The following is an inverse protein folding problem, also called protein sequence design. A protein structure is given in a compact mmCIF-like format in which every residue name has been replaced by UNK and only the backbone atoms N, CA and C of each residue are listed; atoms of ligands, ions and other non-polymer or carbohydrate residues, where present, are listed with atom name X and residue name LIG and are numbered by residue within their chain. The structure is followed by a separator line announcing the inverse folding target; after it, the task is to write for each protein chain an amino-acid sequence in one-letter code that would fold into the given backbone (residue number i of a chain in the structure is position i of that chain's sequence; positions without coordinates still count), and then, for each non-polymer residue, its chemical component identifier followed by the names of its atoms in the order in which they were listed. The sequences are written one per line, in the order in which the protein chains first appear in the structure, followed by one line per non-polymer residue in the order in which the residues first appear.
data_IF_960890999351
#
_entry.id   IF_960890999351
#
_cell.length_a   1.000
_cell.length_b   1.000
_cell.length_c   1.000
_cell.angle_alpha   90.00
_cell.angle_beta   90.00
_cell.angle_gamma   90.00
#
_symmetry.space_group_name_H-M   'P 1'
#
loop_
_entity.id
_entity.type
_entity.pdbx_description
1 polymer ?
#
# COMPACT_ATOMS: atom_id res chain seq x y z
N UNK A 1 -6.77 -1.52 -3.35
CA UNK A 1 -6.90 -3.18 -2.44
C UNK A 1 -6.31 -3.28 -0.83
N UNK A 2 -7.26 -4.92 -0.41
CA UNK A 2 -7.10 -4.69 1.14
C UNK A 2 -5.69 -5.20 1.29
N UNK A 3 -5.42 -4.71 2.27
CA UNK A 3 -3.74 -5.18 3.43
C UNK A 3 -4.09 -6.62 3.53
N UNK A 4 -2.23 -6.80 4.02
CA UNK A 4 -2.50 -7.95 4.84
C UNK A 4 -2.47 -7.76 6.13
N UNK A 5 -3.08 -7.19 6.82
CA UNK A 5 -3.65 -6.79 8.57
C UNK A 5 -4.94 -6.41 8.51
N UNK A 6 -5.78 -6.41 7.08
CA UNK A 6 -7.08 -6.35 7.34
C UNK A 6 -7.84 -7.56 7.67
N UNK A 7 -9.04 -6.85 8.57
CA UNK A 7 -9.48 -8.40 9.03
C UNK A 7 -10.14 -9.44 7.46
N UNK A 8 -10.55 -8.78 5.98
CA UNK A 8 -10.96 -9.45 5.12
C UNK A 8 -10.01 -10.73 4.94
N UNK A 9 -8.77 -10.46 4.72
CA UNK A 9 -7.30 -11.53 4.87
C UNK A 9 -6.82 -11.94 6.04
N UNK A 10 -7.22 -11.78 7.43
CA UNK A 10 -6.73 -12.71 8.91
C UNK A 10 -7.55 -13.58 9.32
N UNK A 11 -9.22 -12.82 8.95
CA UNK A 11 -10.13 -13.30 9.36
C UNK A 11 -10.42 -15.05 8.84
N UNK A 12 -10.20 -15.48 7.52
CA UNK A 12 -10.01 -16.75 6.54
C UNK A 12 -9.19 -17.72 7.07
N UNK A 13 -7.45 -16.92 7.47
CA UNK A 13 -6.79 -17.49 8.09
C UNK A 13 -6.98 -18.26 9.33
N UNK A 14 -7.01 -17.50 10.52
CA UNK A 14 -8.09 -17.29 11.33
C UNK A 14 -8.82 -18.62 11.99
N UNK A 15 -9.68 -18.57 10.87
CA UNK A 15 -10.61 -19.87 10.23
C UNK A 15 -9.98 -21.25 10.00
N UNK A 16 -9.17 -20.99 9.11
CA UNK A 16 -8.16 -22.28 8.70
C UNK A 16 -7.26 -22.59 9.62
N UNK A 17 -6.67 -22.04 10.26
CA UNK A 17 -5.98 -22.59 11.73
C UNK A 17 -7.10 -23.22 12.81
N UNK A 18 -8.19 -22.38 12.99
CA UNK A 18 -8.88 -22.55 14.25
C UNK A 18 -10.38 -22.69 13.46
N UNK A 19 -11.05 -23.48 13.14
CA UNK A 19 -12.58 -23.42 12.71
C UNK A 19 -13.20 -23.70 13.66
N UNK A 20 -13.48 -23.97 15.12
CA UNK A 20 -14.39 -23.33 16.05
C UNK A 20 -14.37 -22.42 15.64
N UNK A 21 -13.69 -21.41 15.50
CA UNK A 21 -13.96 -19.90 15.83
C UNK A 21 -14.82 -19.32 14.57
N UNK A 22 -15.41 -20.14 13.39
CA UNK A 22 -16.07 -19.92 11.92
C UNK A 22 -17.38 -19.29 12.58
N UNK A 23 -17.59 -17.82 12.02
CA UNK A 23 -18.86 -17.01 12.51
C UNK A 23 -18.45 -15.94 13.48
N UNK A 24 -17.41 -16.46 14.50
CA UNK A 24 -17.41 -15.54 15.58
C UNK A 24 -16.68 -14.20 15.26
N UNK A 25 -15.96 -14.03 14.44
CA UNK A 25 -15.71 -12.52 13.62
C UNK A 25 -16.54 -11.71 12.83
N UNK A 26 -16.49 -10.33 12.64
CA UNK A 26 -17.26 -9.64 11.29
C UNK A 26 -16.48 -9.62 10.93
N UNK A 27 -16.28 -9.42 9.67
CA UNK A 27 -15.62 -8.72 8.43
C UNK A 27 -16.31 -7.31 7.80
N UNK A 28 -16.14 -6.10 8.26
CA UNK A 28 -16.62 -5.35 7.52
C UNK A 28 -16.44 -5.04 6.12
N UNK A 29 -17.60 -4.75 5.52
CA UNK A 29 -18.26 -4.09 4.26
C UNK A 29 -17.37 -2.56 4.25
N UNK A 30 -16.46 -2.63 3.04
CA UNK A 30 -15.84 -1.27 3.15
C UNK A 30 -16.80 -0.82 2.12
N UNK A 31 -17.24 -0.90 1.30
CA UNK A 31 -17.85 -0.86 -0.17
C UNK A 31 -19.07 0.27 0.67
N UNK A 32 -19.39 0.08 1.97
CA UNK A 32 -20.75 0.69 2.56
C UNK A 32 -20.25 2.48 2.87
N UNK A 33 -18.69 2.15 3.04
CA UNK A 33 -17.54 3.67 3.27
C UNK A 33 -17.58 4.17 1.93
N UNK A 34 -17.94 3.77 0.26
CA UNK A 34 -17.73 4.45 -0.49
C UNK A 34 -16.19 4.27 -1.60
N UNK A 35 -15.49 3.06 -0.71
CA UNK A 35 -14.54 2.10 -1.25
C UNK A 35 -14.50 1.82 -2.58
N UNK A 36 -13.90 1.41 -3.57
CA UNK A 36 -14.06 0.56 -4.39
C UNK A 36 -12.85 -0.88 -3.87
N UNK A 37 -13.04 -1.51 -4.05
CA UNK A 37 -12.17 -2.76 -2.85
C UNK A 37 -12.34 -3.62 -3.80
N UNK A 38 -10.89 -4.39 -3.80
CA UNK A 38 -9.71 -4.94 -4.54
C UNK A 38 -9.21 -5.73 -3.56
N UNK A 39 -9.19 -7.67 -4.20
CA UNK A 39 -9.12 -8.46 -3.37
C UNK A 39 -7.07 -8.40 -2.93
N UNK A 40 -6.47 -9.12 -1.83
CA UNK A 40 -5.17 -9.14 -1.72
C UNK A 40 -4.63 -9.24 -2.74
N UNK A 41 -4.14 -8.73 -2.98
CA UNK A 41 -2.69 -8.85 -4.28
C UNK A 41 -3.08 -8.99 -5.41
N UNK A 42 -4.40 -8.45 -6.03
CA UNK A 42 -4.54 -8.34 -6.91
C UNK A 42 -3.79 -7.23 -7.69
N UNK A 43 -3.53 -6.85 -8.73
CA UNK A 43 -2.67 -6.33 -9.58
C UNK A 43 -4.13 -5.50 -10.36
N UNK A 44 -4.68 -4.20 -9.78
CA UNK A 44 -5.44 -3.06 -10.79
C UNK A 44 -4.54 -1.99 -11.23
N UNK A 45 -4.61 -1.99 -12.55
CA UNK A 45 -4.40 -0.95 -13.56
C UNK A 45 -5.35 0.59 -13.79
N UNK A 46 -4.93 1.27 -13.09
CA UNK A 46 -5.35 2.54 -12.99
C UNK A 46 -4.66 3.68 -13.92
N UNK A 47 -5.20 4.42 -15.04
CA UNK A 47 -4.76 5.24 -15.37
C UNK A 47 -2.53 5.27 -15.62
N UNK A 48 -2.72 3.55 -16.34
CA UNK A 48 -1.07 3.18 -16.39
C UNK A 48 -0.55 3.16 -14.72
N UNK A 49 -0.83 2.72 -13.63
CA UNK A 49 -0.57 3.40 -12.66
C UNK A 49 -0.34 1.62 -11.72
N UNK A 50 0.27 1.10 -11.80
CA UNK A 50 -0.81 -0.40 -10.65
C UNK A 50 -0.63 -0.29 -9.45
N UNK A 51 -1.31 -0.82 -9.10
CA UNK A 51 -1.99 -1.11 -7.60
C UNK A 51 -1.96 -2.25 -6.87
N UNK A 52 -1.66 -2.78 -5.68
CA UNK A 52 -1.11 -3.73 -5.07
C UNK A 52 -1.08 -3.77 -3.86
N UNK A 53 -0.89 -4.39 -2.62
CA UNK A 53 -0.67 -3.91 -1.49
C UNK A 53 0.79 -4.57 -1.63
N UNK A 54 1.56 -5.51 -2.38
CA UNK A 54 2.68 -5.66 -2.58
C UNK A 54 2.33 -6.33 -3.62
N UNK A 55 3.82 -5.93 -4.43
CA UNK A 55 4.59 -6.32 -5.95
C UNK A 55 5.83 -7.33 -5.56
N UNK A 56 5.80 -8.59 -5.83
CA UNK A 56 6.89 -9.60 -6.02
C UNK A 56 8.21 -9.44 -6.79
N UNK A 57 8.85 -8.95 -6.10
CA UNK A 57 10.43 -9.12 -6.99
C UNK A 57 10.71 -10.37 -8.19
N UNK A 58 10.60 -10.40 -9.21
CA UNK A 58 10.68 -11.71 -10.07
C UNK A 58 11.86 -12.32 -9.99
N UNK A 59 12.66 -11.35 -9.65
CA UNK A 59 14.13 -11.72 -9.67
C UNK A 59 14.69 -12.26 -8.40
N UNK A 60 13.62 -12.33 -7.09
CA UNK A 60 14.13 -13.01 -6.12
C UNK A 60 13.48 -14.37 -5.77
N UNK A 61 14.30 -15.49 -5.58
CA UNK A 61 14.07 -16.94 -5.51
C UNK A 61 13.21 -16.82 -4.72
N UNK A 62 12.89 -16.51 -3.44
CA UNK A 62 11.69 -16.63 -2.69
C UNK A 62 10.94 -15.69 -3.07
N UNK A 63 10.50 -15.20 -3.91
CA UNK A 63 9.35 -14.36 -4.49
C UNK A 63 9.05 -13.32 -3.32
N UNK A 64 9.95 -12.64 -2.90
CA UNK A 64 9.65 -11.79 -1.57
C UNK A 64 9.19 -10.67 -2.17
N UNK A 65 8.39 -9.31 -1.96
CA UNK A 65 8.09 -8.32 -1.79
C UNK A 65 9.32 -7.57 -2.44
N UNK A 66 8.92 -6.61 -3.31
CA UNK A 66 9.69 -5.83 -4.07
C UNK A 66 9.86 -4.57 -2.34
N UNK A 67 11.53 -4.08 -2.31
CA UNK A 67 11.98 -3.91 -1.46
C UNK A 67 13.06 -2.92 -2.04
N UNK A 68 13.89 -1.90 -0.82
CA UNK A 68 15.03 -1.48 -0.95
C UNK A 68 14.92 0.25 -1.28
N UNK A 69 15.95 0.95 -1.94
CA UNK A 69 15.35 2.15 -2.47
C UNK A 69 14.63 2.08 -3.74
N UNK A 70 13.67 3.28 -3.56
CA UNK A 70 12.71 3.53 -4.67
C UNK A 70 13.07 3.29 -6.13
N UNK A 71 14.10 3.85 -6.43
CA UNK A 71 14.64 3.57 -7.71
C UNK A 71 14.97 2.12 -8.45
N UNK A 72 15.67 1.62 -6.92
CA UNK A 72 15.98 -0.70 -7.20
C UNK A 72 13.91 -0.42 -7.35
N UNK A 73 13.42 -0.34 -7.03
CA UNK A 73 12.11 -1.17 -6.60
C UNK A 73 11.36 -0.61 -8.04
N UNK A 74 11.36 0.79 -8.62
CA UNK A 74 10.98 0.96 -9.98
C UNK A 74 11.94 0.34 -11.20
N UNK A 75 12.95 0.04 -11.53
CA UNK A 75 13.76 -0.65 -12.24
C UNK A 75 13.64 -1.88 -12.09
N UNK A 76 12.97 -2.65 -10.93
CA UNK A 76 12.53 -3.99 -10.98
C UNK A 76 11.49 -4.16 -11.05
N UNK A 77 10.24 -3.25 -10.91
CA UNK A 77 9.19 -3.95 -11.14
C UNK A 77 8.46 -3.16 -12.73
N UNK A 78 9.80 -2.25 -13.45
CA UNK A 78 9.51 -2.08 -14.83
C UNK A 78 8.15 -1.25 -15.53
N UNK A 79 7.27 -0.68 -14.40
CA UNK A 79 6.07 -0.03 -14.79
C UNK A 79 5.59 1.26 -13.36
N UNK A 80 4.78 1.62 -13.51
CA UNK A 80 4.63 2.75 -12.63
C UNK A 80 3.89 1.79 -11.74
N UNK A 81 4.04 2.14 -10.49
CA UNK A 81 3.55 1.39 -9.11
C UNK A 81 3.16 1.90 -7.73
N UNK A 82 1.60 1.80 -6.96
CA UNK A 82 1.46 2.46 -5.67
C UNK A 82 1.68 0.68 -4.80
N UNK A 83 2.30 0.99 -3.79
CA UNK A 83 1.65 -0.57 -3.09
C UNK A 83 1.60 0.09 -1.37
N UNK A 84 1.23 -0.40 -0.22
CA UNK A 84 1.06 -0.23 0.97
C UNK A 84 2.11 -1.48 1.89
N UNK A 85 2.89 -2.06 1.34
CA UNK A 85 3.36 -2.98 2.59
C UNK A 85 4.64 -2.32 3.10
N UNK A 86 4.79 -1.59 2.73
CA UNK A 86 6.38 -0.83 3.76
C UNK A 86 6.14 0.03 4.77
N UNK A 87 6.52 0.04 5.74
CA UNK A 87 6.36 0.95 6.73
C UNK A 87 6.96 2.29 6.40
N UNK A 88 6.54 3.87 6.63
CA UNK A 88 6.65 4.84 6.14
C UNK A 88 6.17 5.50 4.80
N UNK A 89 7.39 5.78 4.16
CA UNK A 89 7.00 6.47 2.57
C UNK A 89 8.29 6.47 1.85
N UNK A 90 7.85 5.96 0.74
CA UNK A 90 9.27 5.82 -0.47
C UNK A 90 8.54 6.50 -1.90
N UNK A 91 8.90 7.28 -2.16
CA UNK A 91 8.35 7.75 -3.57
C UNK A 91 9.61 8.29 -4.69
N UNK A 92 9.39 7.99 -6.13
CA UNK A 92 10.29 8.24 -7.26
C UNK A 92 9.94 8.53 -8.45
N UNK A 93 10.23 8.89 -9.16
CA UNK A 93 9.66 9.16 -10.73
C UNK A 93 11.30 8.51 -11.94
N UNK A 94 11.00 8.14 -12.73
CA UNK A 94 12.06 7.83 -13.59
C UNK A 94 11.47 8.45 -15.00
N UNK A 95 12.08 8.78 -15.50
CA UNK A 95 12.28 9.04 -17.01
C UNK A 95 12.55 8.79 -18.04
N UNK A 96 11.74 8.34 -19.00
CA UNK A 96 12.75 6.82 -19.88
C UNK A 96 12.96 7.60 -20.91
N UNK A 97 13.73 6.77 -22.02
CA UNK A 97 14.36 7.46 -23.12
C UNK A 97 13.45 7.54 -23.57
N UNK A 98 12.04 6.60 -23.96
CA UNK A 98 11.24 6.88 -25.04
C UNK A 98 9.52 7.85 -24.69
N UNK A 99 10.39 8.94 -23.66
CA UNK A 99 9.75 9.81 -23.17
C UNK A 99 8.25 9.55 -22.35
N UNK A 100 8.16 8.25 -22.07
CA UNK A 100 7.36 7.88 -21.07
C UNK A 100 8.06 8.05 -19.48
N UNK A 101 6.83 8.33 -18.19
CA UNK A 101 7.40 8.91 -17.11
C UNK A 101 6.94 7.22 -16.25
N UNK A 102 7.86 6.63 -15.33
CA UNK A 102 7.18 5.83 -14.13
C UNK A 102 7.22 6.60 -13.34
N UNK A 103 6.25 6.45 -12.35
CA UNK A 103 5.90 6.61 -11.01
C UNK A 103 5.98 5.64 -9.76
N UNK A 104 7.02 5.47 -8.60
CA UNK A 104 7.07 4.59 -7.88
C UNK A 104 6.25 5.16 -6.49
N UNK A 105 5.57 4.64 -5.92
CA UNK A 105 5.19 4.88 -4.37
C UNK A 105 4.72 3.24 -3.18
N UNK A 106 5.60 3.61 -2.58
CA UNK A 106 5.34 2.70 -1.09
C UNK A 106 4.95 3.82 0.06
N UNK A 107 4.45 3.18 0.12
CA UNK A 107 3.70 3.76 1.21
C UNK A 107 2.53 3.17 2.64
N UNK A 108 2.69 2.68 3.52
CA UNK A 108 2.36 1.52 4.14
C UNK A 108 1.27 1.97 5.60
N UNK A 109 1.60 3.04 6.01
CA UNK A 109 1.62 3.78 7.43
C UNK A 109 0.45 4.61 7.45
N UNK A 110 -0.81 4.05 8.20
CA UNK A 110 -2.14 4.59 8.15
C UNK A 110 -3.02 4.13 9.55
N UNK A 111 -2.11 4.27 10.73
CA UNK A 111 -2.33 3.55 12.37
C UNK A 111 -1.77 5.14 12.87
N UNK A 112 -2.56 5.20 14.00
CA UNK A 112 -2.23 6.20 15.14
C UNK A 112 -1.56 5.38 16.43
N UNK A 113 -1.63 4.13 16.32
CA UNK A 113 -0.70 3.38 17.43
C UNK A 113 0.90 3.46 17.18
N UNK A 114 1.70 2.99 18.09
CA UNK A 114 3.39 2.49 17.59
C UNK A 114 2.63 0.61 17.55
N UNK A 115 3.82 0.09 16.45
CA UNK A 115 3.87 -0.82 16.04
C UNK A 115 5.02 -1.58 17.20
N UNK A 116 4.60 -2.58 17.84
CA UNK A 116 5.61 -3.35 18.92
C UNK A 116 6.71 -3.86 18.90
N UNK A 117 6.64 -4.37 16.98
CA UNK A 117 7.68 -5.20 16.70
C UNK A 117 8.59 -3.60 15.73
N UNK A 118 8.33 -2.81 16.14
CA UNK A 118 9.08 -1.53 15.54
C UNK A 118 10.20 -1.11 16.20
N UNK A 119 9.84 -1.76 17.65
CA UNK A 119 11.06 -1.15 18.70
C UNK A 119 10.99 0.19 19.11
N UNK A 120 11.95 0.55 19.75
CA UNK A 120 11.39 1.82 20.54
C UNK A 120 12.36 3.21 19.11
N UNK A 121 12.96 2.48 18.06
CA UNK A 121 13.68 2.99 16.89
C UNK A 121 12.70 3.59 15.99
N UNK A 122 11.88 2.12 15.84
CA UNK A 122 11.21 2.28 14.49
C UNK A 122 9.82 2.86 13.72
N UNK A 123 9.03 3.40 15.19
CA UNK A 123 8.03 3.84 15.07
C UNK A 123 7.84 5.38 14.67
N UNK A 124 8.43 5.79 14.75
CA UNK A 124 8.77 7.41 14.41
C UNK A 124 9.11 7.51 12.16
N UNK A 125 8.02 7.49 12.08
CA UNK A 125 7.78 7.66 10.61
C UNK A 125 6.41 8.10 9.85
N UNK A 126 6.82 8.66 8.73
CA UNK A 126 5.76 9.09 7.68
C UNK A 126 4.25 8.22 8.16
N UNK A 127 3.26 8.88 8.52
CA UNK A 127 2.18 8.62 8.22
C UNK A 127 0.97 9.38 7.40
N UNK A 128 0.14 8.55 6.70
CA UNK A 128 -0.99 9.48 6.43
C UNK A 128 -1.51 8.83 4.75
N UNK A 129 -2.57 9.59 4.16
CA UNK A 129 -2.83 9.31 3.10
C UNK A 129 -1.89 9.84 1.76
N UNK A 130 -2.19 9.30 0.24
CA UNK A 130 -1.68 10.16 -0.83
C UNK A 130 -2.51 10.33 -1.69
N UNK A 131 -2.98 11.36 -2.45
CA UNK A 131 -4.12 11.59 -3.29
C UNK A 131 -3.16 12.23 -4.79
N UNK A 132 -3.22 11.39 -5.60
CA UNK A 132 -3.06 11.59 -7.06
C UNK A 132 -3.54 12.27 -7.59
N UNK A 133 -3.53 13.63 -8.11
CA UNK A 133 -3.95 14.49 -8.81
C UNK A 133 -3.34 14.30 -10.71
N UNK A 134 -4.18 14.50 -11.36
CA UNK A 134 -3.70 14.70 -12.67
C UNK A 134 -3.33 12.94 -13.25
N UNK A 135 -3.65 12.45 -12.98
CA UNK A 135 -3.15 11.10 -12.97
C UNK A 135 -3.70 9.89 -14.46
N UNK A 136 -2.49 10.00 -15.18
CA UNK A 136 -2.36 9.54 -16.34
C UNK A 136 -1.09 9.24 -17.17
N UNK A 137 -1.35 8.00 -18.09
CA UNK A 137 0.09 7.47 -18.47
C UNK A 137 0.80 7.29 -17.87
N UNK A 138 0.66 6.57 -16.55
CA UNK A 138 1.37 6.45 -15.41
C UNK A 138 2.31 7.00 -14.64
N UNK A 139 1.70 8.26 -14.50
CA UNK A 139 2.33 9.51 -13.75
C UNK A 139 0.90 10.17 -13.35
N UNK A 140 1.39 11.19 -12.22
CA UNK A 140 0.10 11.58 -11.25
C UNK A 140 1.35 12.56 -10.53
N UNK A 141 0.51 13.66 -10.59
CA UNK A 141 0.96 14.73 -8.83
C UNK A 141 0.54 14.45 -7.69
N UNK A 142 1.74 14.04 -6.69
CA UNK A 142 1.69 13.37 -5.57
C UNK A 142 0.76 14.58 -4.60
N UNK A 143 -0.06 14.49 -4.23
CA UNK A 143 -0.81 15.46 -3.28
C UNK A 143 -0.21 14.30 -1.41
N UNK A 144 0.48 15.09 -0.63
CA UNK A 144 0.24 13.48 0.43
C UNK A 144 -0.06 14.70 1.92
N UNK A 145 -1.12 13.64 2.32
CA UNK A 145 -2.19 14.54 3.50
C UNK A 145 -1.22 13.93 4.85
N UNK A 146 -0.62 14.44 5.91
CA UNK A 146 -0.06 13.51 6.98
C UNK A 146 -1.56 13.21 7.99
N UNK A 147 -1.09 12.57 8.18
CA UNK A 147 -2.34 11.75 9.88
C UNK A 147 -2.68 12.50 10.73
N UNK A 148 -1.87 13.14 11.20
CA UNK A 148 -1.53 14.13 11.91
C UNK A 148 -2.14 15.38 11.39
N UNK A 149 -2.30 16.21 10.09
CA UNK A 149 -3.05 16.91 9.98
C UNK A 149 -4.88 16.35 9.39
N UNK A 150 -5.17 15.50 9.14
CA UNK A 150 -6.04 14.58 9.35
C UNK A 150 -7.01 14.34 10.37
N UNK A 151 -6.08 14.32 11.93
CA UNK A 151 -6.48 13.69 13.03
C UNK A 151 -6.60 15.48 14.04
N UNK A 152 -5.83 16.63 13.20
CA UNK A 152 -5.72 17.74 13.71
C UNK A 152 -7.51 18.65 13.28
N UNK A 153 -7.38 18.50 12.18
CA UNK A 153 -8.76 19.39 11.50
C UNK A 153 -9.92 18.37 11.03
N UNK A 154 -9.81 16.87 11.21
CA UNK A 154 -10.97 16.06 10.96
C UNK A 154 -11.82 15.54 11.92
N UNK A 155 -10.69 15.11 12.93
CA UNK A 155 -11.36 14.19 14.13
C UNK A 155 -11.57 15.43 14.95
N UNK A 156 -13.00 15.42 15.31
CA UNK A 156 -13.94 15.96 16.44
C UNK A 156 -13.51 15.89 17.62
#
# INVERSE_FOLDING_TARGET
TIGNHEPHVRIPRVYEDHPELIGMFDIPDLTQWGFEVYDFLNIVNIQGIRFSHYFVNPHSAKKMPLSGAIDTMLKNAGFSFVQGHTQGKKTGTHFLADGTIRLGIAAGSFYQHHEKFMGVQGNEHWRGIIMLNEAGNGYADICEISLKYLLKNYLN
#
